data_IF_516645550965
#
_entry.id   IF_516645550965
#
_cell.length_a   1.000
_cell.length_b   1.000
_cell.length_c   1.000
_cell.angle_alpha   90.00
_cell.angle_beta   90.00
_cell.angle_gamma   90.00
#
_symmetry.space_group_name_H-M   'P 1'
#
loop_
_entity.id
_entity.type
_entity.pdbx_description
1 polymer ?
#
# COMPACT_ATOMS: atom_id res chain seq x y z
N UNK A 1 6.88 -5.28 24.89
CA UNK A 1 6.18 -5.24 23.60
C UNK A 1 7.27 -6.26 22.67
N UNK A 2 8.54 -5.98 22.34
CA UNK A 2 9.31 -6.45 21.28
C UNK A 2 9.73 -8.02 21.50
N UNK A 3 9.33 -8.57 22.84
CA UNK A 3 9.28 -10.22 22.89
C UNK A 3 8.03 -11.14 22.54
N UNK A 4 6.77 -10.30 22.17
CA UNK A 4 5.57 -10.62 21.25
C UNK A 4 5.64 -10.60 20.21
N UNK A 5 6.26 -9.97 19.55
CA UNK A 5 6.65 -9.81 17.70
C UNK A 5 8.03 -11.17 17.40
N UNK A 6 8.96 -11.48 18.44
CA UNK A 6 9.91 -12.16 18.66
C UNK A 6 9.18 -13.34 18.49
N UNK A 7 8.46 -13.99 19.16
CA UNK A 7 7.81 -15.15 19.59
C UNK A 7 7.00 -15.86 18.54
N UNK A 8 6.35 -15.06 17.71
CA UNK A 8 5.43 -15.70 16.69
C UNK A 8 5.82 -14.51 15.29
N UNK A 9 7.01 -14.63 14.91
CA UNK A 9 7.61 -14.00 13.88
C UNK A 9 7.24 -14.20 12.81
N UNK A 10 6.48 -15.94 12.32
CA UNK A 10 6.24 -16.10 11.35
C UNK A 10 4.74 -15.68 11.15
N UNK A 11 4.03 -15.58 12.14
CA UNK A 11 2.51 -14.85 12.09
C UNK A 11 2.91 -13.16 11.49
N UNK A 12 3.53 -12.58 12.21
CA UNK A 12 4.20 -11.36 11.79
C UNK A 12 4.18 -11.06 10.38
N UNK A 13 5.69 -11.59 10.27
CA UNK A 13 5.41 -11.79 8.63
C UNK A 13 4.46 -12.29 7.65
N UNK A 14 3.81 -12.90 8.21
CA UNK A 14 2.16 -13.73 7.19
C UNK A 14 1.14 -12.15 6.94
N UNK A 15 1.46 -11.13 8.46
CA UNK A 15 0.01 -10.19 8.18
C UNK A 15 1.13 -9.57 7.24
N UNK A 16 2.13 -8.94 7.11
CA UNK A 16 2.81 -7.50 6.57
C UNK A 16 2.61 -8.35 5.26
N UNK A 17 2.60 -9.50 4.53
CA UNK A 17 2.68 -10.29 3.65
C UNK A 17 1.30 -9.55 2.83
N UNK A 18 -0.32 -10.33 3.74
CA UNK A 18 -1.44 -9.99 3.52
C UNK A 18 -1.63 -8.23 3.24
N UNK A 19 -1.20 -7.07 4.19
CA UNK A 19 -0.91 -6.21 4.05
C UNK A 19 -0.53 -5.80 2.44
N UNK A 20 0.58 -5.91 1.77
CA UNK A 20 0.76 -5.77 0.98
C UNK A 20 0.46 -6.53 -0.15
N UNK A 21 -0.05 -7.64 -0.05
CA UNK A 21 -1.18 -8.00 -1.42
C UNK A 21 -2.16 -7.31 -1.23
N UNK A 22 -2.72 -6.70 -0.64
CA UNK A 22 -4.15 -5.91 -0.52
C UNK A 22 -3.35 -4.94 -1.15
N UNK A 23 -2.76 -4.23 -0.64
CA UNK A 23 -2.26 -2.89 -0.94
C UNK A 23 -1.54 -2.72 -2.42
N UNK A 24 -1.11 -4.17 -2.93
CA UNK A 24 -0.29 -3.97 -4.66
C UNK A 24 -2.56 -4.27 -5.46
N UNK A 25 -3.52 -5.08 -4.78
CA UNK A 25 -4.37 -5.61 -5.67
C UNK A 25 -4.97 -4.12 -5.15
N UNK A 26 -5.11 -3.51 -4.04
CA UNK A 26 -5.71 -2.18 -4.16
C UNK A 26 -5.14 -1.22 -4.94
N UNK A 27 -3.89 -0.66 -5.17
CA UNK A 27 -3.01 0.58 -6.25
C UNK A 27 -3.24 -0.20 -8.06
N UNK A 28 -3.73 -1.46 -8.28
CA UNK A 28 -4.17 -1.68 -9.58
C UNK A 28 -5.22 -1.62 -9.91
N UNK A 29 -6.40 -2.39 -9.11
CA UNK A 29 -7.58 -1.96 -9.03
C UNK A 29 -8.09 -0.59 -8.75
N UNK A 30 -7.46 0.34 -8.68
CA UNK A 30 -7.65 1.77 -8.41
C UNK A 30 -6.56 2.66 -8.99
N UNK A 31 -6.09 2.30 -10.19
CA UNK A 31 -4.89 2.97 -10.76
C UNK A 31 -4.35 3.39 -9.80
N UNK A 32 -3.65 3.14 -8.58
CA UNK A 32 -3.26 4.66 -7.98
C UNK A 32 -4.09 5.02 -6.74
N UNK A 33 -4.82 4.63 -5.85
CA UNK A 33 -5.73 4.57 -4.58
C UNK A 33 -4.98 6.18 -3.89
N UNK A 34 -3.56 6.40 -3.67
CA UNK A 34 -3.19 7.53 -4.00
C UNK A 34 -3.48 8.90 -4.65
N UNK A 35 -3.17 8.00 -5.90
CA UNK A 35 -3.36 8.81 -6.87
C UNK A 35 -4.92 9.52 -7.36
N UNK A 36 -5.77 8.58 -7.35
CA UNK A 36 -7.37 9.19 -7.61
C UNK A 36 -7.33 9.88 -6.36
N UNK A 37 -6.99 9.71 -4.96
CA UNK A 37 -7.05 10.48 -3.47
C UNK A 37 -6.63 12.11 -3.86
N UNK A 38 -5.67 12.54 -4.87
CA UNK A 38 -5.11 13.55 -5.13
C UNK A 38 -6.09 14.68 -5.69
N UNK A 39 -6.41 16.09 -5.63
CA UNK A 39 -6.92 17.06 -6.53
C UNK A 39 -6.77 16.59 -7.81
N UNK A 40 -7.10 17.43 -8.42
CA UNK A 40 -7.38 17.31 -9.94
C UNK A 40 -6.17 18.02 -10.40
N UNK A 41 -5.85 18.81 -9.81
CA UNK A 41 -4.66 19.77 -10.40
C UNK A 41 -3.64 18.90 -10.17
N UNK A 42 -3.28 18.44 -9.22
CA UNK A 42 -2.11 17.32 -8.92
C UNK A 42 -1.91 16.23 -9.80
N UNK A 43 -2.95 15.28 -10.19
CA UNK A 43 -3.22 14.17 -11.26
C UNK A 43 -2.68 14.77 -12.49
N UNK A 44 -2.97 15.81 -12.78
CA UNK A 44 -2.97 16.39 -13.98
C UNK A 44 -2.05 16.72 -14.54
N UNK A 45 -0.74 17.25 -13.45
CA UNK A 45 1.03 17.82 -13.45
C UNK A 45 1.92 16.35 -13.22
N UNK A 46 0.82 15.14 -12.62
CA UNK A 46 1.78 13.92 -13.01
C UNK A 46 1.57 12.90 -13.47
N UNK A 47 0.56 13.23 -14.95
CA UNK A 47 0.17 12.40 -16.14
C UNK A 47 0.71 13.23 -16.91
N UNK A 48 1.32 14.56 -16.90
CA UNK A 48 2.33 15.28 -18.03
C UNK A 48 3.74 14.89 -17.66
N UNK A 49 3.96 14.40 -16.52
CA UNK A 49 4.89 13.93 -16.10
C UNK A 49 5.42 12.43 -16.43
N UNK A 50 4.66 11.63 -16.24
CA UNK A 50 4.65 10.03 -16.56
C UNK A 50 4.39 9.89 -18.29
#
# INVERSE_FOLDING_TARGET
MLNLIAKNKKVFLFIILIIFIIAGILDIKYEGLIYQLLPNSIQSQLTDIF
#
